data_IF_883743083799
#
_entry.id   IF_883743083799
#
_cell.length_a   1.000
_cell.length_b   1.000
_cell.length_c   1.000
_cell.angle_alpha   90.00
_cell.angle_beta   90.00
_cell.angle_gamma   90.00
#
_symmetry.space_group_name_H-M   'P 1'
#
loop_
_entity.id
_entity.type
_entity.pdbx_description
1 polymer ?
#
# COMPACT_ATOMS: atom_id res chain seq x y z
N UNK A 1 55.46 57.57 21.00
CA UNK A 1 53.74 57.31 20.88
C UNK A 1 53.36 56.27 21.33
N UNK A 2 52.77 56.03 22.28
CA UNK A 2 51.95 55.13 22.63
C UNK A 2 50.28 55.25 22.71
N UNK A 3 49.95 54.55 21.71
CA UNK A 3 48.51 54.90 20.76
C UNK A 3 48.12 53.90 22.20
N UNK A 4 47.17 54.32 23.27
CA UNK A 4 45.89 53.89 23.82
C UNK A 4 44.68 53.37 22.86
N UNK A 5 44.73 51.65 22.11
CA UNK A 5 43.47 51.44 21.63
C UNK A 5 42.01 51.86 22.39
N UNK A 6 41.23 52.51 21.91
CA UNK A 6 39.84 53.36 22.53
C UNK A 6 39.13 51.80 23.19
N UNK A 7 38.76 51.82 24.13
CA UNK A 7 38.02 51.12 25.10
C UNK A 7 36.57 50.70 23.96
N UNK A 8 36.16 51.45 23.18
CA UNK A 8 34.81 51.46 22.56
C UNK A 8 35.56 50.38 21.42
N UNK A 9 36.70 50.43 20.90
CA UNK A 9 37.23 49.36 19.57
C UNK A 9 37.58 48.01 20.45
N UNK A 10 38.06 48.01 21.57
CA UNK A 10 38.28 46.62 22.05
C UNK A 10 36.54 46.13 22.60
N UNK A 11 35.64 46.76 23.25
CA UNK A 11 34.49 46.22 22.94
C UNK A 11 33.62 45.85 21.59
N UNK A 12 33.77 46.50 20.63
CA UNK A 12 33.48 46.23 18.99
C UNK A 12 33.97 44.97 19.02
N UNK A 13 35.54 45.27 18.95
CA UNK A 13 36.17 43.68 18.32
C UNK A 13 35.65 42.38 19.10
N UNK A 14 35.52 42.71 20.61
CA UNK A 14 35.16 41.24 21.59
C UNK A 14 33.65 40.85 21.01
N UNK A 15 32.98 41.66 20.77
CA UNK A 15 31.03 41.68 20.21
C UNK A 15 31.18 40.90 18.78
N UNK A 16 32.14 41.51 17.78
CA UNK A 16 32.22 41.06 16.49
C UNK A 16 32.73 39.29 16.76
N UNK A 17 34.13 39.41 17.31
CA UNK A 17 34.44 37.97 17.75
C UNK A 17 33.30 37.02 18.16
N UNK A 18 32.09 37.18 19.39
CA UNK A 18 31.56 36.73 19.86
C UNK A 18 30.94 36.02 18.68
N UNK A 19 30.08 37.19 18.27
CA UNK A 19 29.11 37.67 16.58
C UNK A 19 29.27 35.67 16.02
N UNK A 20 30.34 36.32 15.35
CA UNK A 20 31.40 35.06 14.54
C UNK A 20 31.15 33.85 15.21
N UNK A 21 32.11 34.01 15.90
CA UNK A 21 31.84 32.71 17.14
C UNK A 21 30.45 31.75 17.02
N UNK A 22 29.36 32.83 17.03
CA UNK A 22 27.85 31.92 17.26
C UNK A 22 27.51 31.53 15.97
N UNK A 23 27.82 32.55 15.17
CA UNK A 23 27.62 32.07 13.79
C UNK A 23 28.30 31.08 13.18
N UNK A 24 29.60 30.88 13.56
CA UNK A 24 30.26 29.80 13.17
C UNK A 24 29.85 28.49 13.42
N UNK A 25 29.57 28.13 15.20
CA UNK A 25 28.89 27.54 16.01
C UNK A 25 27.93 27.01 14.79
N UNK A 26 26.93 27.91 15.09
CA UNK A 26 25.70 27.45 14.01
C UNK A 26 25.80 26.81 12.65
N UNK A 27 27.17 27.50 12.04
CA UNK A 27 27.33 27.07 10.52
C UNK A 27 27.77 25.40 10.50
N UNK A 28 28.68 25.41 11.59
CA UNK A 28 28.78 23.90 11.93
C UNK A 28 27.90 23.32 12.56
N UNK A 29 27.48 23.14 13.46
CA UNK A 29 25.97 22.52 13.73
C UNK A 29 25.47 22.06 12.88
N UNK A 30 24.89 23.23 11.60
CA UNK A 30 24.19 22.77 10.11
C UNK A 30 24.85 21.87 9.54
N UNK A 31 25.75 22.19 9.43
CA UNK A 31 26.96 21.02 8.38
C UNK A 31 26.84 19.84 9.16
N UNK A 32 26.96 19.53 10.10
CA UNK A 32 26.80 18.34 10.96
C UNK A 32 26.04 17.19 11.10
N UNK A 33 24.52 18.23 11.12
CA UNK A 33 23.44 17.98 11.28
C UNK A 33 23.08 17.01 9.57
N UNK A 34 23.69 17.84 8.68
CA UNK A 34 23.19 17.76 7.53
C UNK A 34 24.01 16.80 7.07
N UNK A 35 25.31 16.33 7.47
CA UNK A 35 26.77 15.39 6.88
C UNK A 35 25.35 13.91 7.98
N UNK A 36 25.04 13.83 8.49
CA UNK A 36 24.72 13.24 9.73
C UNK A 36 23.66 12.49 8.55
N UNK A 37 22.86 13.42 8.08
CA UNK A 37 21.61 12.99 7.60
C UNK A 37 21.58 12.60 6.16
N UNK A 38 22.79 12.75 5.57
CA UNK A 38 23.41 12.21 4.27
C UNK A 38 23.93 10.08 4.23
N UNK A 39 24.36 10.12 5.55
CA UNK A 39 24.93 8.58 6.03
C UNK A 39 23.64 8.05 5.96
N UNK A 40 23.14 7.22 4.73
CA UNK A 40 22.59 6.34 4.79
C UNK A 40 22.59 5.13 5.35
N UNK A 41 21.50 4.31 5.69
CA UNK A 41 21.73 3.29 6.28
C UNK A 41 22.97 2.34 5.66
N UNK A 42 23.75 2.02 6.49
CA UNK A 42 24.65 0.97 5.52
C UNK A 42 24.47 -0.68 5.54
N UNK A 43 24.12 -1.32 4.00
CA UNK A 43 23.55 -2.49 4.37
C UNK A 43 24.28 -3.64 4.77
N UNK A 44 23.84 -4.04 5.72
CA UNK A 44 24.92 -5.00 6.50
C UNK A 44 24.57 -6.22 6.08
N UNK A 45 23.34 -6.78 5.64
CA UNK A 45 22.49 -7.88 4.98
C UNK A 45 22.43 -7.53 3.37
N UNK A 46 22.08 -8.74 2.63
CA UNK A 46 21.59 -8.79 1.16
C UNK A 46 20.24 -8.97 1.60
N UNK A 47 19.56 -7.99 0.64
CA UNK A 47 18.11 -8.83 0.87
C UNK A 47 17.54 -8.76 -0.78
N UNK A 48 16.80 -9.28 -1.04
CA UNK A 48 16.34 -9.98 -2.44
C UNK A 48 14.78 -9.62 -2.68
N UNK A 49 14.59 -10.32 -4.17
CA UNK A 49 13.17 -10.36 -4.71
C UNK A 49 12.46 -11.46 -3.28
N UNK A 50 12.45 -12.15 -3.43
CA UNK A 50 11.75 -13.01 -1.89
C UNK A 50 11.76 -12.76 -0.69
N UNK A 51 12.67 -11.76 -0.38
CA UNK A 51 13.05 -11.50 1.28
C UNK A 51 11.99 -11.47 1.46
N UNK A 52 10.84 -11.45 2.21
CA UNK A 52 9.04 -11.59 2.97
C UNK A 52 9.37 -10.93 4.28
N UNK A 53 10.95 -11.45 5.20
CA UNK A 53 10.34 -11.27 6.34
C UNK A 53 11.26 -9.97 6.93
N UNK A 54 10.16 -8.97 7.31
CA UNK A 54 10.73 -7.97 7.79
C UNK A 54 11.40 -7.12 8.50
N UNK A 55 11.93 -8.42 9.37
CA UNK A 55 12.82 -8.52 10.53
C UNK A 55 13.95 -8.21 9.51
N UNK A 56 14.47 -9.58 8.52
CA UNK A 56 15.29 -9.25 7.93
C UNK A 56 15.58 -7.72 7.06
N UNK A 57 14.99 -7.16 6.64
CA UNK A 57 14.87 -5.78 6.16
C UNK A 57 15.04 -4.99 7.13
N UNK A 58 14.98 -5.31 8.11
CA UNK A 58 15.14 -4.28 10.04
C UNK A 58 16.38 -4.03 9.96
N UNK A 59 17.41 -5.08 9.94
CA UNK A 59 18.87 -4.81 9.92
C UNK A 59 19.30 -3.86 9.14
N UNK A 60 18.91 -3.49 8.15
CA UNK A 60 19.56 -2.54 7.10
C UNK A 60 18.82 -1.21 7.24
N UNK A 61 17.22 -1.32 7.86
CA UNK A 61 16.57 -0.40 7.76
C UNK A 61 15.88 -0.56 9.14
N UNK A 62 16.40 -0.14 10.56
CA UNK A 62 15.79 -0.01 11.86
C UNK A 62 14.74 0.55 12.24
N UNK A 63 14.72 1.75 11.52
CA UNK A 63 13.88 3.29 11.57
C UNK A 63 12.29 2.70 11.42
N UNK A 64 12.59 2.67 10.52
CA UNK A 64 10.96 2.16 9.46
C UNK A 64 10.66 0.90 10.03
N UNK A 65 11.55 -0.19 10.40
CA UNK A 65 10.93 -2.06 10.35
C UNK A 65 10.50 -1.20 11.91
N UNK A 66 10.97 -0.64 12.80
CA UNK A 66 10.21 -0.37 14.36
C UNK A 66 8.77 0.81 13.61
N UNK A 67 9.06 1.53 13.43
CA UNK A 67 7.47 2.32 12.50
C UNK A 67 6.88 1.10 12.03
N UNK A 68 7.35 -0.03 11.12
CA UNK A 68 6.14 -1.05 10.91
C UNK A 68 6.10 -1.87 11.84
N UNK A 69 6.22 -2.05 13.13
CA UNK A 69 6.10 -3.14 13.89
C UNK A 69 4.96 -2.45 14.67
N UNK A 70 4.70 -1.05 14.64
CA UNK A 70 3.68 -0.45 15.52
C UNK A 70 2.21 -0.46 14.53
N UNK A 71 2.47 -0.93 13.55
CA UNK A 71 0.98 -1.33 12.69
C UNK A 71 0.35 -2.31 13.55
N UNK A 72 1.53 -3.36 14.59
CA UNK A 72 0.64 -4.37 15.76
C UNK A 72 0.06 -2.99 16.59
N UNK A 73 0.41 -1.80 17.22
CA UNK A 73 -0.28 -1.53 18.39
C UNK A 73 -1.68 -1.23 17.98
N UNK A 74 -2.53 -1.04 19.07
CA UNK A 74 -4.07 -0.89 18.62
C UNK A 74 -4.18 0.55 19.15
N UNK A 75 -5.22 1.14 18.21
CA UNK A 75 -5.77 2.14 17.80
C UNK A 75 -7.01 2.42 18.23
N UNK A 76 -7.62 4.08 18.73
CA UNK A 76 -9.57 3.62 18.90
C UNK A 76 -9.25 4.86 18.35
N UNK A 77 -9.88 5.58 17.20
CA UNK A 77 -10.76 7.15 16.66
C UNK A 77 -12.51 6.71 17.11
N UNK A 78 -12.72 8.19 16.63
CA UNK A 78 -14.61 7.78 17.13
C UNK A 78 -15.18 6.99 15.88
N UNK A 79 -14.42 6.69 14.58
CA UNK A 79 -15.28 5.96 13.78
C UNK A 79 -14.06 4.75 12.98
N UNK A 80 -13.28 4.60 13.75
CA UNK A 80 -11.96 3.70 13.14
C UNK A 80 -11.37 3.39 13.82
N UNK A 81 -9.64 2.72 13.97
CA UNK A 81 -8.69 2.03 14.43
C UNK A 81 -9.41 0.69 15.32
N UNK A 82 -8.43 -0.23 15.24
CA UNK A 82 -8.22 -1.44 15.75
C UNK A 82 -8.89 -1.23 17.56
N UNK A 83 -9.89 -1.06 17.70
CA UNK A 83 -10.71 -0.71 19.01
C UNK A 83 -10.83 -2.07 19.41
N UNK A 84 -9.25 -2.63 20.12
CA UNK A 84 -9.93 -3.41 21.50
C UNK A 84 -9.53 -5.21 20.83
N UNK A 85 -8.51 -5.50 20.87
CA UNK A 85 -7.71 -7.07 21.35
C UNK A 85 -6.50 -7.01 20.67
N UNK A 86 -5.54 -7.60 21.46
CA UNK A 86 -4.25 -8.63 20.75
C UNK A 86 -4.69 -9.46 20.50
N UNK A 87 -5.90 -9.90 20.53
CA UNK A 87 -7.03 -11.23 19.94
C UNK A 87 -7.65 -10.63 18.57
N UNK A 88 -7.90 -11.42 17.67
CA UNK A 88 -9.02 -11.12 16.63
C UNK A 88 -10.24 -9.77 17.01
N UNK A 89 -9.58 -8.83 15.73
CA UNK A 89 -10.94 -7.97 16.50
C UNK A 89 -12.01 -7.94 16.34
N UNK A 90 -13.57 -7.34 16.70
CA UNK A 90 -14.94 -7.38 16.84
C UNK A 90 -15.21 -7.94 15.54
N UNK A 91 -16.72 -8.08 15.84
CA UNK A 91 -17.20 -8.81 14.20
C UNK A 91 -18.45 -7.59 14.20
N UNK A 92 -17.88 -6.57 13.05
CA UNK A 92 -18.73 -5.84 12.58
C UNK A 92 -19.96 -6.71 12.64
N UNK A 93 -20.39 -7.72 12.26
CA UNK A 93 -22.21 -8.41 11.83
C UNK A 93 -22.37 -8.94 13.01
N UNK A 94 -21.66 -9.04 14.29
CA UNK A 94 -22.68 -8.78 16.03
C UNK A 94 -22.49 -7.10 16.27
N UNK A 95 -22.18 -6.28 15.84
CA UNK A 95 -22.26 -4.84 16.11
C UNK A 95 -23.04 -4.39 15.46
N UNK A 96 -23.71 -4.71 14.21
CA UNK A 96 -24.40 -4.05 13.30
C UNK A 96 -25.44 -5.51 12.41
N UNK A 97 -26.33 -5.97 13.14
CA UNK A 97 -27.17 -7.65 12.62
C UNK A 97 -27.20 -7.16 11.05
N UNK A 98 -27.83 -6.20 11.03
CA UNK A 98 -28.28 -6.10 9.41
C UNK A 98 -27.15 -6.28 8.45
N UNK A 99 -25.63 -6.14 8.73
CA UNK A 99 -24.76 -6.78 7.71
C UNK A 99 -25.13 -8.26 7.34
N UNK A 100 -24.89 -8.80 8.77
CA UNK A 100 -25.30 -10.21 8.57
C UNK A 100 -26.63 -10.38 7.52
N UNK A 101 -27.72 -10.57 7.93
CA UNK A 101 -28.92 -10.19 6.94
C UNK A 101 -28.30 -9.53 5.19
N UNK A 102 -27.57 -8.81 5.51
CA UNK A 102 -27.41 -8.17 3.98
C UNK A 102 -26.36 -9.39 2.77
N UNK A 103 -25.85 -9.61 3.84
CA UNK A 103 -24.54 -10.69 2.95
C UNK A 103 -25.24 -12.46 3.13
N UNK A 104 -26.66 -12.34 3.69
CA UNK A 104 -26.99 -13.82 3.58
C UNK A 104 -26.83 -14.22 2.40
N UNK A 105 -26.17 -15.59 2.60
CA UNK A 105 -25.63 -16.46 1.29
C UNK A 105 -23.88 -16.42 0.37
N UNK A 106 -23.44 -15.79 1.03
CA UNK A 106 -22.26 -15.60 1.11
C UNK A 106 -21.10 -15.64 2.78
N UNK A 107 -19.87 -15.53 2.36
CA UNK A 107 -18.96 -15.59 3.18
C UNK A 107 -18.69 -14.54 4.01
N UNK A 108 -19.20 -12.68 3.81
CA UNK A 108 -19.07 -12.09 4.75
C UNK A 108 -20.49 -11.88 5.60
N UNK A 109 -21.50 -12.71 5.78
CA UNK A 109 -22.44 -13.37 6.77
C UNK A 109 -22.27 -14.64 8.20
N UNK A 110 -20.90 -15.20 7.95
CA UNK A 110 -20.69 -16.28 8.52
C UNK A 110 -19.07 -15.07 9.83
N UNK A 111 -18.24 -14.51 9.04
CA UNK A 111 -17.31 -13.37 9.77
C UNK A 111 -16.74 -12.58 8.90
N UNK A 112 -17.06 -11.16 9.64
CA UNK A 112 -16.65 -10.02 8.96
C UNK A 112 -16.33 -8.97 9.95
N UNK A 113 -14.83 -8.86 10.18
CA UNK A 113 -14.38 -8.13 11.65
C UNK A 113 -14.09 -6.63 10.94
N UNK A 114 -13.34 -5.77 12.58
CA UNK A 114 -12.69 -4.72 11.99
C UNK A 114 -11.50 -5.07 11.54
N UNK A 115 -10.70 -4.00 11.04
CA UNK A 115 -9.67 -3.82 10.43
C UNK A 115 -8.44 -3.76 11.43
N UNK A 116 -7.39 -4.19 11.26
CA UNK A 116 -6.30 -3.86 12.49
C UNK A 116 -4.86 -3.76 11.04
N UNK A 117 -3.92 -3.29 12.02
CA UNK A 117 -2.94 -2.83 10.93
C UNK A 117 -2.13 -3.99 10.29
N UNK A 118 -1.00 -3.84 9.24
CA UNK A 118 -0.57 -4.91 8.53
C UNK A 118 0.57 -5.83 8.89
N UNK A 119 0.66 -5.39 10.38
CA UNK A 119 1.20 -6.93 11.24
C UNK A 119 0.50 -8.29 11.40
N UNK A 120 -0.74 -7.77 10.94
CA UNK A 120 -1.72 -9.00 11.23
C UNK A 120 -2.39 -9.62 10.18
N UNK A 121 -1.76 -9.17 9.08
CA UNK A 121 -2.96 -8.80 7.95
C UNK A 121 -2.51 -10.53 7.33
N UNK A 122 -1.56 -11.49 7.64
CA UNK A 122 -1.61 -13.12 7.17
C UNK A 122 -2.37 -13.30 8.23
N UNK A 123 -2.07 -13.47 9.35
CA UNK A 123 -2.59 -14.30 10.62
C UNK A 123 -3.86 -13.56 10.41
N UNK A 124 -4.51 -12.61 10.20
CA UNK A 124 -6.40 -12.41 10.27
C UNK A 124 -6.84 -12.99 9.10
N UNK A 125 -6.19 -13.13 7.92
CA UNK A 125 -6.68 -14.01 6.48
C UNK A 125 -6.31 -15.72 7.11
N UNK A 126 -5.51 -15.84 7.80
CA UNK A 126 -5.48 -17.44 8.63
C UNK A 126 -6.19 -17.54 9.46
N UNK A 127 -6.87 -16.59 10.14
CA UNK A 127 -8.22 -17.04 11.05
C UNK A 127 -9.48 -16.90 10.59
N UNK A 128 -9.68 -16.26 9.48
CA UNK A 128 -11.09 -16.07 9.15
C UNK A 128 -11.92 -17.21 8.68
N UNK A 129 -12.88 -17.05 9.27
CA UNK A 129 -13.93 -18.42 8.63
C UNK A 129 -14.66 -17.90 7.29
N UNK A 130 -14.33 -16.94 6.84
CA UNK A 130 -14.34 -16.94 5.16
C UNK A 130 -13.63 -17.61 4.35
N UNK A 131 -12.57 -18.10 4.61
CA UNK A 131 -11.36 -19.43 3.70
C UNK A 131 -11.95 -20.26 2.73
N UNK A 132 -12.87 -20.26 2.05
CA UNK A 132 -13.91 -21.29 1.33
C UNK A 132 -13.21 -20.80 -0.17
N UNK A 133 -12.43 -19.72 -0.39
CA UNK A 133 -12.15 -19.05 -1.78
C UNK A 133 -10.56 -19.21 -1.54
N UNK A 134 -10.26 -19.27 -3.00
CA UNK A 134 -8.82 -18.85 -3.23
C UNK A 134 -8.31 -17.53 -2.84
N UNK A 135 -7.25 -16.79 -2.20
CA UNK A 135 -6.78 -15.64 -1.92
C UNK A 135 -5.36 -15.98 -1.63
N UNK A 136 -4.43 -15.81 -2.00
CA UNK A 136 -3.06 -15.19 -1.93
C UNK A 136 -2.74 -14.43 -2.74
N UNK A 137 -1.68 -13.41 -1.98
CA UNK A 137 -1.26 -12.26 -2.69
C UNK A 137 0.07 -12.17 -2.32
N UNK A 138 0.94 -13.08 -2.50
CA UNK A 138 2.20 -13.60 -2.14
C UNK A 138 3.32 -13.43 -3.11
N UNK A 139 3.85 -12.21 -3.49
CA UNK A 139 5.13 -12.69 -4.92
C UNK A 139 5.91 -13.50 -4.78
N UNK A 140 6.60 -14.11 -3.68
CA UNK A 140 7.53 -15.21 -3.89
C UNK A 140 6.62 -16.58 -4.88
N UNK A 141 5.37 -16.73 -4.05
CA UNK A 141 4.48 -18.06 -4.53
C UNK A 141 4.50 -17.54 -5.90
N UNK A 142 3.96 -16.51 -6.67
CA UNK A 142 3.61 -16.51 -7.71
C UNK A 142 5.36 -16.27 -8.52
N UNK A 143 5.93 -16.17 -8.33
CA UNK A 143 7.13 -16.22 -8.73
C UNK A 143 7.62 -17.83 -8.78
N UNK A 144 7.52 -18.62 -7.90
CA UNK A 144 7.84 -19.98 -8.07
C UNK A 144 6.62 -20.59 -9.00
N UNK A 145 5.71 -20.31 -8.84
CA UNK A 145 4.65 -21.44 -9.84
C UNK A 145 5.06 -20.63 -11.36
N UNK A 146 5.63 -19.61 -11.33
CA UNK A 146 5.39 -18.86 -12.76
C UNK A 146 6.88 -18.99 -13.55
N UNK A 147 7.70 -19.80 -12.78
CA UNK A 147 9.31 -19.82 -12.95
C UNK A 147 10.28 -18.46 -12.81
N UNK A 148 9.81 -17.73 -12.52
CA UNK A 148 10.26 -16.11 -12.22
C UNK A 148 9.39 -15.27 -13.04
N UNK A 149 8.21 -15.48 -13.31
CA UNK A 149 7.31 -14.41 -14.34
C UNK A 149 6.47 -14.60 -12.96
N UNK A 150 6.04 -13.57 -12.38
CA UNK A 150 4.69 -13.76 -11.67
C UNK A 150 3.84 -13.23 -11.74
N UNK A 151 3.80 -12.83 -13.02
CA UNK A 151 2.49 -13.13 -14.23
C UNK A 151 1.86 -14.61 -14.02
N UNK A 152 2.25 -14.83 -14.99
CA UNK A 152 2.53 -15.81 -15.07
C UNK A 152 2.13 -17.03 -13.99
N UNK A 153 2.32 -16.93 -13.12
CA UNK A 153 2.23 -17.74 -11.83
C UNK A 153 0.71 -17.07 -10.69
N UNK A 154 1.24 -16.14 -11.08
CA UNK A 154 -0.67 -15.46 -10.75
C UNK A 154 -1.89 -15.81 -11.33
N UNK A 155 -1.96 -16.14 -13.31
CA UNK A 155 -2.35 -17.27 -13.53
C UNK A 155 -2.40 -18.10 -13.35
N UNK A 156 -1.17 -19.29 -12.75
CA UNK A 156 -1.67 -20.56 -12.47
C UNK A 156 -2.05 -20.70 -10.86
N UNK A 157 -1.87 -19.81 -9.80
CA UNK A 157 -2.50 -19.75 -8.91
C UNK A 157 -4.07 -19.97 -8.87
N UNK A 158 -4.82 -19.47 -9.69
CA UNK A 158 -6.28 -20.08 -9.69
C UNK A 158 -6.50 -21.32 -9.77
N UNK A 159 -5.46 -22.52 -9.56
CA UNK A 159 -5.66 -23.66 -10.50
C UNK A 159 -6.12 -24.33 -9.05
N UNK A 160 -5.31 -23.70 -7.51
CA UNK A 160 -5.52 -23.67 -6.11
C UNK A 160 -6.14 -23.15 -5.47
N UNK A 161 -6.46 -24.38 -4.05
CA UNK A 161 -7.36 -23.46 -3.53
C UNK A 161 -6.55 -22.34 -2.19
N UNK A 162 -7.25 -21.54 -1.48
CA UNK A 162 -6.40 -20.72 -0.53
C UNK A 162 -5.67 -21.56 0.27
N UNK A 163 -6.12 -22.70 0.84
CA UNK A 163 -5.56 -23.24 1.76
C UNK A 163 -4.64 -24.15 1.27
N UNK A 164 -3.87 -24.71 -0.06
CA UNK A 164 -3.33 -25.05 -1.02
C UNK A 164 -2.01 -23.74 -1.04
N UNK A 165 -2.63 -22.89 -1.53
CA UNK A 165 -2.06 -21.59 -1.73
C UNK A 165 -0.84 -21.31 -0.28
N UNK A 166 -1.70 -21.30 1.20
CA UNK A 166 -1.21 -21.05 2.18
C UNK A 166 0.04 -22.15 2.65
N UNK A 167 -0.50 -23.42 2.78
CA UNK A 167 0.02 -24.26 2.73
C UNK A 167 1.86 -24.07 1.87
N UNK A 168 1.59 -23.52 0.64
CA UNK A 168 3.22 -23.59 0.35
C UNK A 168 3.37 -22.37 0.57
N UNK A 169 2.73 -21.56 1.32
CA UNK A 169 3.56 -19.97 1.42
C UNK A 169 4.40 -20.51 2.79
N UNK A 170 3.80 -21.18 4.00
CA UNK A 170 4.01 -21.56 4.78
C UNK A 170 5.59 -22.72 4.87
N UNK A 171 5.47 -23.75 3.74
CA UNK A 171 6.57 -24.77 3.45
C UNK A 171 7.03 -24.31 2.80
N UNK A 172 7.23 -22.96 1.98
CA UNK A 172 8.83 -22.26 1.38
C UNK A 172 9.51 -20.76 2.52
N UNK A 173 8.66 -20.60 4.19
CA UNK A 173 9.02 -20.22 4.68
C UNK A 173 8.69 -18.70 4.34
N UNK A 174 8.14 -18.03 3.49
CA UNK A 174 7.51 -17.34 3.22
C UNK A 174 6.27 -16.73 3.97
N UNK A 175 5.98 -16.80 4.81
CA UNK A 175 4.49 -16.87 5.45
C UNK A 175 4.51 -15.98 6.25
N UNK A 176 5.48 -14.33 5.69
CA UNK A 176 4.76 -13.10 6.55
C UNK A 176 3.68 -12.40 5.89
N UNK A 177 3.24 -11.31 6.66
CA UNK A 177 2.28 -10.14 6.25
C UNK A 177 2.71 -9.34 5.79
N UNK A 178 1.88 -8.37 5.00
CA UNK A 178 2.91 -7.69 3.71
C UNK A 178 3.96 -6.96 4.92
N UNK A 179 5.02 -6.82 3.75
CA UNK A 179 6.52 -6.55 4.29
C UNK A 179 6.96 -5.46 3.14
N UNK A 180 8.62 -4.93 3.78
CA UNK A 180 9.71 -3.99 3.04
C UNK A 180 8.96 -4.51 1.28
N UNK A 181 9.30 -5.41 0.88
CA UNK A 181 9.82 -5.77 -0.96
C UNK A 181 8.40 -6.15 -1.53
N UNK A 182 7.51 -5.31 -0.79
CA UNK A 182 5.78 -5.44 -1.36
C UNK A 182 5.64 -4.24 -2.37
N UNK A 183 6.53 -3.07 -1.29
CA UNK A 183 6.42 -1.53 -2.16
C UNK A 183 8.19 -0.85 -2.80
N UNK A 184 8.89 -1.82 -2.00
CA UNK A 184 10.15 -1.50 -1.78
C UNK A 184 11.14 -2.39 -3.21
N UNK A 185 11.84 -1.76 -3.80
CA UNK A 185 13.13 -2.23 -4.66
C UNK A 185 14.15 -2.79 -3.77
N UNK A 186 14.77 -4.24 -3.62
CA UNK A 186 15.68 -4.39 -2.55
C UNK A 186 16.73 -3.86 -2.84
N UNK A 187 17.28 -3.60 -4.33
CA UNK A 187 18.30 -3.13 -4.94
C UNK A 187 18.59 -1.41 -4.40
N UNK A 188 17.39 -1.05 -4.50
CA UNK A 188 17.57 0.57 -4.65
C UNK A 188 16.82 1.49 -3.58
N UNK A 189 16.03 0.67 -3.22
CA UNK A 189 14.48 0.86 -1.95
C UNK A 189 13.53 2.35 -2.65
N UNK A 190 13.47 1.72 -4.24
CA UNK A 190 12.65 2.66 -4.75
C UNK A 190 11.44 1.77 -4.82
N UNK A 191 10.50 2.87 -4.73
CA UNK A 191 8.88 2.96 -4.67
C UNK A 191 8.62 2.07 -6.14
N UNK A 192 7.88 0.87 -5.77
CA UNK A 192 7.52 -0.53 -7.05
C UNK A 192 6.20 -1.08 -6.65
N UNK A 193 5.41 -1.11 -7.89
CA UNK A 193 4.34 -1.57 -8.32
C UNK A 193 4.94 -3.65 -8.26
N UNK A 194 4.20 -4.35 -7.43
CA UNK A 194 4.59 -5.87 -7.91
C UNK A 194 3.45 -6.41 -7.60
N UNK A 195 2.08 -6.28 -7.66
CA UNK A 195 1.01 -7.10 -7.83
C UNK A 195 0.30 -6.85 -9.45
N UNK A 196 0.10 -8.28 -9.85
CA UNK A 196 -0.46 -8.28 -10.91
C UNK A 196 -1.55 -7.78 -11.03
N UNK A 197 -2.57 -7.91 -10.47
CA UNK A 197 -4.21 -7.27 -10.26
C UNK A 197 -4.30 -5.89 -10.55
N UNK A 198 -3.17 -5.24 -9.54
CA UNK A 198 -3.26 -3.35 -10.05
C UNK A 198 -2.33 -3.45 -11.20
N UNK A 199 -1.52 -3.68 -11.67
CA UNK A 199 -0.78 -3.59 -12.72
C UNK A 199 -1.77 -3.64 -13.82
N UNK A 200 -2.97 -5.11 -14.15
CA UNK A 200 -3.67 -5.49 -14.98
C UNK A 200 -4.80 -4.31 -14.73
N UNK A 201 -5.26 -3.55 -13.53
CA UNK A 201 -6.30 -2.95 -13.56
C UNK A 201 -6.05 -1.08 -13.85
N UNK A 202 -4.97 -1.12 -13.46
CA UNK A 202 -4.01 0.42 -14.39
C UNK A 202 -3.83 0.49 -15.41
N UNK A 203 -3.80 -0.82 -15.97
CA UNK A 203 -3.63 -0.95 -17.75
C UNK A 203 -5.12 -0.53 -17.94
N UNK A 204 -6.46 -1.28 -17.42
CA UNK A 204 -7.65 -1.33 -18.06
C UNK A 204 -7.68 0.41 -18.41
N UNK A 205 -7.45 0.74 -17.15
CA UNK A 205 -7.79 1.86 -16.61
C UNK A 205 -7.68 2.89 -17.66
N UNK A 206 -5.42 2.68 -17.54
CA UNK A 206 -5.30 3.92 -19.05
C UNK A 206 -5.50 3.63 -20.46
N UNK A 207 -6.04 2.66 -21.00
CA UNK A 207 -6.77 2.17 -22.09
C UNK A 207 -8.17 2.51 -22.01
N UNK A 208 -8.87 3.14 -21.15
CA UNK A 208 -9.99 3.69 -20.81
C UNK A 208 -10.04 5.07 -21.53
N UNK A 209 -11.41 5.18 -21.33
CA UNK A 209 -11.33 6.97 -21.98
C UNK A 209 -12.24 7.79 -20.59
N UNK A 210 -11.94 7.15 -19.11
CA UNK A 210 -12.65 7.80 -18.42
C UNK A 210 -11.63 9.23 -17.78
N UNK A 211 -11.52 10.10 -17.60
CA UNK A 211 -10.91 11.17 -17.06
C UNK A 211 -10.54 10.51 -15.85
N UNK A 212 -9.03 11.19 -15.16
CA UNK A 212 -8.61 10.82 -14.33
C UNK A 212 -7.16 11.71 -14.06
N UNK A 213 -7.63 13.32 -13.76
CA UNK A 213 -7.44 14.49 -13.83
C UNK A 213 -5.52 14.02 -12.69
N UNK A 214 -6.40 13.59 -11.55
CA UNK A 214 -5.30 13.20 -10.49
C UNK A 214 -4.33 12.33 -11.01
N UNK A 215 -3.89 11.44 -12.15
CA UNK A 215 -3.11 10.45 -12.42
C UNK A 215 -2.50 11.22 -13.98
N UNK A 216 -1.70 12.05 -13.73
CA UNK A 216 -0.79 12.76 -14.71
C UNK A 216 -0.54 11.95 -16.08
N UNK A 217 0.41 10.83 -15.35
CA UNK A 217 1.16 9.62 -15.86
C UNK A 217 0.08 9.14 -17.26
N UNK A 218 -1.21 8.61 -16.23
CA UNK A 218 -1.95 7.94 -17.52
C UNK A 218 -2.58 9.23 -18.57
N UNK A 219 -2.65 9.95 -18.18
CA UNK A 219 -2.69 11.40 -19.53
C UNK A 219 -1.78 11.73 -20.20
N UNK A 220 -0.29 11.24 -19.68
CA UNK A 220 0.56 11.33 -20.55
C UNK A 220 0.60 10.87 -21.32
N UNK A 221 1.26 8.99 -20.82
CA UNK A 221 0.77 7.64 -21.54
C UNK A 221 -0.83 7.65 -22.75
N UNK A 222 -1.35 8.54 -23.00
CA UNK A 222 -3.12 8.63 -23.24
C UNK A 222 -2.28 9.14 -24.57
N UNK A 223 -1.56 10.59 -24.22
CA UNK A 223 -1.29 11.23 -25.39
C UNK A 223 0.09 11.15 -26.04
N UNK A 224 0.49 10.06 -25.79
CA UNK A 224 1.78 9.13 -26.34
C UNK A 224 1.66 8.35 -27.26
N UNK A 225 2.63 7.72 -27.98
CA UNK A 225 2.28 6.48 -28.82
C UNK A 225 1.43 4.85 -28.72
N UNK A 226 1.08 4.82 -27.40
CA UNK A 226 0.38 3.88 -26.90
C UNK A 226 1.56 2.50 -27.67
N UNK A 227 2.10 2.47 -28.09
CA UNK A 227 2.96 1.28 -28.63
C UNK A 227 3.30 0.02 -27.59
N UNK A 228 2.77 0.90 -26.23
CA UNK A 228 3.48 -0.17 -25.13
C UNK A 228 2.20 -0.55 -23.88
N UNK A 229 2.00 -0.86 -22.76
CA UNK A 229 1.00 -1.22 -22.27
C UNK A 229 1.16 0.01 -21.07
N UNK A 230 0.33 0.67 -20.44
CA UNK A 230 0.59 1.32 -19.05
C UNK A 230 1.60 0.66 -18.69
N UNK A 231 2.97 1.05 -18.03
CA UNK A 231 3.62 0.35 -16.94
C UNK A 231 3.79 1.36 -15.33
N UNK A 232 3.36 1.29 -14.45
CA UNK A 232 3.50 2.36 -13.24
C UNK A 232 4.77 2.59 -12.75
N UNK A 233 5.46 1.55 -13.01
CA UNK A 233 7.05 1.62 -12.37
C UNK A 233 7.64 2.43 -13.41
N UNK A 234 7.36 2.14 -14.85
CA UNK A 234 8.44 3.65 -15.51
C UNK A 234 7.55 4.59 -15.99
N UNK A 235 6.33 5.03 -15.86
CA UNK A 235 5.92 5.86 -16.03
C UNK A 235 4.67 6.74 -15.02
N UNK A 236 4.97 6.10 -13.85
CA UNK A 236 3.93 7.03 -13.10
C UNK A 236 5.39 7.99 -12.03
N UNK A 237 4.89 9.25 -12.00
CA UNK A 237 5.78 9.82 -10.65
C UNK A 237 5.73 9.41 -9.16
N UNK A 238 6.75 10.20 -8.81
CA UNK A 238 7.09 9.57 -7.50
C UNK A 238 5.84 9.93 -6.54
N UNK A 239 4.75 11.23 -6.70
CA UNK A 239 3.42 11.48 -6.09
C UNK A 239 2.59 10.10 -6.51
N UNK A 240 2.24 9.55 -7.69
CA UNK A 240 1.68 8.36 -8.37
C UNK A 240 1.56 7.20 -7.09
N UNK A 241 3.05 7.14 -7.37
CA UNK A 241 3.78 5.92 -6.80
C UNK A 241 3.63 5.62 -5.12
N UNK A 242 3.13 6.91 -4.71
CA UNK A 242 3.01 7.48 -2.93
C UNK A 242 1.49 6.72 -2.89
N UNK A 243 0.53 6.74 -3.79
CA UNK A 243 -0.64 6.00 -3.87
C UNK A 243 -0.57 5.00 -4.15
N UNK A 244 -0.64 4.59 -5.30
CA UNK A 244 -0.05 3.37 -5.88
C UNK A 244 0.12 1.90 -5.69
N UNK A 245 1.16 2.34 -4.44
CA UNK A 245 1.80 1.38 -3.66
C UNK A 245 0.39 0.51 -2.34
N UNK A 246 -0.16 1.97 -1.73
CA UNK A 246 -1.44 1.22 -1.45
C UNK A 246 -2.31 0.52 -2.00
N UNK A 247 -2.46 1.37 -3.34
CA UNK A 247 -3.86 0.81 -4.59
C UNK A 247 -3.68 -0.82 -5.00
N UNK A 248 -2.56 -1.25 -4.43
CA UNK A 248 -2.21 -2.84 -4.61
C UNK A 248 -2.90 -3.74 -4.22
N UNK A 249 -3.56 -3.23 -2.89
CA UNK A 249 -4.31 -4.07 -2.10
C UNK A 249 -5.78 -3.01 -1.78
N UNK A 250 -5.77 -2.23 -1.52
CA UNK A 250 -7.04 -0.83 -0.90
C UNK A 250 -7.64 -0.48 -1.96
N UNK A 251 -8.52 -1.22 -2.90
CA UNK A 251 -9.26 -1.22 -4.20
C UNK A 251 -10.59 -2.28 -3.46
N UNK A 252 -11.30 -2.33 -4.51
CA UNK A 252 -12.67 -2.85 -5.32
C UNK A 252 -12.00 -4.14 -6.34
N UNK A 253 -12.49 -5.00 -5.66
CA UNK A 253 -12.19 -6.42 -6.46
C UNK A 253 -12.93 -7.21 -6.63
N UNK A 254 -13.47 -8.53 -7.78
CA UNK A 254 -13.59 -9.60 -7.32
C UNK A 254 -12.67 -10.53 -7.08
N UNK A 255 -12.42 -11.63 -6.64
CA UNK A 255 -11.91 -13.10 -6.12
C UNK A 255 -12.77 -14.05 -6.05
N UNK A 256 -13.13 -15.10 -6.79
CA UNK A 256 -13.89 -16.27 -6.60
C UNK A 256 -13.60 -17.09 -7.40
N UNK A 257 -14.70 -18.09 -7.48
CA UNK A 257 -14.45 -19.46 -8.36
C UNK A 257 -14.87 -19.13 -9.79
N UNK A 258 -15.01 -17.59 -10.40
CA UNK A 258 -15.42 -17.97 -11.63
C UNK A 258 -14.90 -16.93 -12.81
N UNK A 259 -14.00 -16.26 -11.86
CA UNK A 259 -13.17 -15.09 -12.78
C UNK A 259 -12.07 -14.88 -11.88
N UNK A 260 -10.94 -14.05 -12.80
CA UNK A 260 -9.85 -14.03 -12.28
C UNK A 260 -9.81 -12.77 -10.97
N UNK A 261 -9.34 -12.51 -10.27
CA UNK A 261 -8.63 -11.00 -9.53
C UNK A 261 -8.82 -9.84 -10.66
N UNK A 262 -9.55 -9.22 -10.35
CA UNK A 262 -9.85 -8.20 -11.41
C UNK A 262 -9.69 -6.98 -10.40
N UNK A 263 -10.21 -6.05 -11.18
CA UNK A 263 -10.41 -4.50 -10.35
C UNK A 263 -10.85 -3.52 -11.82
N UNK A 264 -12.20 -3.09 -11.35
CA UNK A 264 -13.27 -3.41 -12.21
C UNK A 264 -12.93 -1.80 -13.19
N UNK A 265 -11.53 -1.45 -13.68
CA UNK A 265 -11.34 0.20 -13.64
C UNK A 265 -11.65 0.25 -15.55
N UNK A 266 -11.60 -0.40 -16.37
CA UNK A 266 -11.90 -0.28 -17.36
C UNK A 266 -13.29 0.44 -18.00
N UNK A 267 -13.86 1.22 -17.41
CA UNK A 267 -14.95 2.27 -17.43
C UNK A 267 -14.54 3.24 -16.78
N UNK A 268 -13.33 3.55 -15.78
CA UNK A 268 -13.22 4.58 -14.83
C UNK A 268 -13.22 4.05 -13.18
N UNK A 269 -13.18 5.08 -12.38
CA UNK A 269 -12.99 4.81 -10.68
C UNK A 269 -14.03 4.91 -10.24
N UNK A 270 -15.41 5.74 -11.37
CA UNK A 270 -16.66 5.54 -9.99
C UNK A 270 -17.69 4.35 -10.03
N UNK A 271 -18.43 5.01 -9.13
CA UNK A 271 -19.16 2.89 -8.64
C UNK A 271 -20.14 2.95 -10.06
N UNK A 272 -20.69 3.71 -10.43
CA UNK A 272 -21.50 3.30 -12.00
C UNK A 272 -20.62 3.26 -12.95
N UNK A 273 -19.24 3.58 -12.73
CA UNK A 273 -18.34 3.17 -13.85
C UNK A 273 -18.17 1.38 -13.58
N UNK A 274 -17.94 0.95 -12.41
CA UNK A 274 -17.56 -0.06 -12.42
C UNK A 274 -18.78 -0.96 -12.05
N UNK A 275 -20.21 -0.66 -11.45
CA UNK A 275 -20.81 -1.39 -11.64
C UNK A 275 -21.51 -1.76 -13.33
N UNK A 276 -21.39 -0.94 -14.01
CA UNK A 276 -21.55 -1.13 -15.70
C UNK A 276 -20.43 -2.17 -16.18
N UNK A 277 -19.41 -1.87 -15.49
CA UNK A 277 -17.90 -3.06 -16.28
C UNK A 277 -18.57 -4.44 -15.37
N UNK A 278 -19.39 -4.58 -14.46
CA UNK A 278 -19.55 -5.70 -13.91
C UNK A 278 -20.47 -6.46 -14.74
N UNK A 279 -21.68 -5.67 -15.12
CA UNK A 279 -22.91 -5.90 -15.91
C UNK A 279 -22.66 -6.04 -17.21
N UNK A 280 -21.68 -5.16 -17.72
CA UNK A 280 -21.06 -5.72 -19.35
C UNK A 280 -20.06 -7.51 -19.17
N UNK A 281 -19.70 -7.71 -17.95
CA UNK A 281 -18.67 -8.48 -17.53
C UNK A 281 -19.71 -10.52 -17.80
N UNK A 282 -19.09 -11.10 -19.15
CA UNK A 282 -19.13 -12.37 -18.93
C UNK A 282 -18.55 -13.70 -18.37
N UNK A 283 -18.98 -14.56 -17.55
CA UNK A 283 -18.21 -15.45 -17.35
C UNK A 283 -18.25 -16.72 -18.55
N UNK A 284 -16.94 -17.24 -17.97
CA UNK A 284 -16.34 -17.99 -18.97
C UNK A 284 -17.42 -19.40 -19.56
N UNK A 285 -18.68 -19.40 -18.90
CA UNK A 285 -19.74 -20.19 -18.84
C UNK A 285 -21.09 -19.21 -19.63
N UNK A 286 -20.53 -18.23 -20.38
CA UNK A 286 -21.38 -17.60 -20.75
C UNK A 286 -22.57 -16.68 -19.67
N UNK A 287 -22.47 -17.22 -18.76
CA UNK A 287 -23.23 -16.56 -17.26
C UNK A 287 -22.69 -14.86 -17.17
N UNK A 288 -24.04 -14.49 -16.82
CA UNK A 288 -23.70 -12.85 -16.05
C UNK A 288 -22.89 -12.64 -14.90
N UNK A 289 -22.25 -11.60 -14.70
CA UNK A 289 -21.47 -11.73 -13.52
C UNK A 289 -22.14 -11.42 -12.35
N UNK A 290 -22.13 -11.79 -10.94
CA UNK A 290 -22.61 -11.65 -9.56
C UNK A 290 -21.61 -12.25 -8.45
N UNK A 291 -21.53 -11.75 -7.54
CA UNK A 291 -20.73 -12.06 -6.46
C UNK A 291 -21.80 -13.69 -5.44
N UNK A 292 -22.65 -12.93 -5.79
CA UNK A 292 -23.77 -14.39 -4.62
C UNK A 292 -25.26 -14.02 -5.16
N UNK A 293 -26.02 -14.78 -4.93
CA UNK A 293 -27.76 -15.23 -5.00
C UNK A 293 -27.79 -14.31 -3.68
N UNK A 294 -28.49 -13.39 -3.11
CA UNK A 294 -28.59 -13.44 -1.67
C UNK A 294 -29.93 -14.21 -1.12
N UNK A 295 -29.73 -15.05 -0.15
CA UNK A 295 -30.49 -15.84 0.26
C UNK A 295 -32.07 -15.77 0.42
N UNK A 296 -32.37 -14.35 1.15
CA UNK A 296 -34.10 -13.99 1.63
C UNK A 296 -34.36 -13.80 0.27
N UNK A 297 -33.97 -12.78 -0.92
CA UNK A 297 -34.45 -12.36 -1.69
C UNK A 297 -34.32 -12.63 -3.30
N UNK A 298 -33.46 -13.80 -3.79
CA UNK A 298 -33.05 -14.11 -4.75
C UNK A 298 -32.30 -13.19 -5.76
N UNK A 299 -32.23 -12.06 -5.16
CA UNK A 299 -31.53 -11.28 -6.00
C UNK A 299 -29.48 -11.06 -6.25
N UNK A 300 -29.39 -10.71 -7.11
CA UNK A 300 -27.53 -11.01 -7.82
C UNK A 300 -27.54 -9.83 -7.26
N UNK A 301 -26.56 -9.79 -6.49
CA UNK A 301 -25.52 -9.33 -5.34
C UNK A 301 -23.92 -8.98 -5.95
N UNK A 302 -23.62 -7.70 -6.38
CA UNK A 302 -22.86 -7.08 -6.51
C UNK A 302 -21.59 -6.83 -5.12
N UNK A 303 -20.84 -7.74 -4.69
CA UNK A 303 -20.41 -6.91 -3.35
C UNK A 303 -18.98 -6.15 -3.26
N UNK A 304 -18.96 -4.98 -2.71
CA UNK A 304 -17.86 -4.16 -2.56
C UNK A 304 -16.94 -4.56 -1.54
N UNK A 305 -15.60 -4.32 -2.02
CA UNK A 305 -14.21 -4.44 -1.26
C UNK A 305 -13.57 -3.73 -1.33
N UNK A 306 -13.87 -2.27 0.10
CA UNK A 306 -12.61 -2.02 1.16
C UNK A 306 -11.89 -0.56 -0.63
N UNK A 307 -13.00 0.28 -0.78
CA UNK A 307 -12.34 0.89 -2.35
C UNK A 307 -11.30 2.35 -1.83
N UNK A 308 -10.78 2.04 -1.09
CA UNK A 308 -10.27 3.37 -0.77
C UNK A 308 -9.63 4.24 -1.64
N UNK A 309 -8.48 3.43 -2.77
CA UNK A 309 -7.82 3.76 -3.62
C UNK A 309 -9.43 4.81 -4.64
N UNK A 310 -10.01 4.24 -4.79
CA UNK A 310 -11.24 4.51 -6.13
C UNK A 310 -12.12 5.69 -4.99
N UNK A 311 -12.71 5.66 -4.09
CA UNK A 311 -12.77 7.29 -3.40
C UNK A 311 -12.25 8.23 -3.54
N UNK A 312 -10.97 7.79 -2.85
CA UNK A 312 -9.95 8.88 -2.53
C UNK A 312 -9.96 9.34 -3.97
N UNK A 313 -9.78 8.90 -5.32
CA UNK A 313 -9.98 9.33 -6.35
C UNK A 313 -10.71 10.38 -6.74
N UNK A 314 -11.74 10.15 -6.17
CA UNK A 314 -12.61 11.15 -6.30
C UNK A 314 -12.83 11.91 -5.49
N UNK A 315 -12.02 12.47 -4.24
CA UNK A 315 -11.74 13.01 -3.30
C UNK A 315 -11.36 14.74 -3.47
N UNK A 316 -11.23 15.60 -2.32
CA UNK A 316 -10.48 17.01 -2.73
C UNK A 316 -8.98 16.81 -2.55
N UNK A 317 -8.45 15.93 -1.76
CA UNK A 317 -6.98 15.56 -1.65
C UNK A 317 -6.39 15.19 -3.10
N UNK A 318 -7.31 13.94 -3.70
CA UNK A 318 -6.54 13.18 -4.67
C UNK A 318 -6.23 14.31 -5.94
N UNK A 319 -7.35 15.66 -6.12
CA UNK A 319 -7.46 17.23 -6.91
C UNK A 319 -6.47 17.46 -6.39
N UNK A 320 -6.28 17.81 -5.77
CA UNK A 320 -5.13 18.40 -4.51
C UNK A 320 -3.99 18.15 -5.20
N UNK A 321 -3.73 16.87 -5.24
CA UNK A 321 -2.19 16.63 -5.40
C UNK A 321 -1.87 15.74 -4.01
N UNK A 322 -2.72 15.39 -2.99
CA UNK A 322 -2.36 15.00 -1.85
C UNK A 322 -2.37 13.43 -1.75
N UNK A 323 -1.25 12.57 -1.71
CA UNK A 323 -1.46 11.16 -2.11
C UNK A 323 -1.56 10.05 -0.32
N UNK A 324 -1.93 9.07 -0.37
CA UNK A 324 -2.06 8.31 0.35
C UNK A 324 -0.74 8.63 2.17
N UNK A 325 -0.19 8.46 1.52
CA UNK A 325 1.84 8.26 2.22
C UNK A 325 1.53 9.77 2.67
N UNK A 326 0.75 11.09 2.19
CA UNK A 326 1.07 12.48 2.71
C UNK A 326 0.42 12.22 4.44
N UNK A 327 -0.51 11.39 4.47
CA UNK A 327 -1.33 11.20 5.60
C UNK A 327 -0.95 10.32 6.14
N UNK A 328 -0.85 8.85 6.13
CA UNK A 328 -0.75 7.74 6.31
C UNK A 328 0.93 7.39 6.69
N UNK A 329 1.83 8.12 6.18
CA UNK A 329 3.02 7.57 6.73
C UNK A 329 3.79 9.59 5.97
N UNK A 330 3.30 10.10 6.79
CA UNK A 330 3.85 11.62 7.20
C UNK A 330 5.46 11.37 7.43
N UNK A 331 5.90 12.69 6.94
CA UNK A 331 7.11 12.64 7.69
C UNK A 331 7.58 13.07 8.77
N UNK A 332 8.41 11.88 9.37
CA UNK A 332 8.31 11.80 11.50
C UNK A 332 10.13 12.66 11.75
N UNK A 333 10.27 13.28 12.28
CA UNK A 333 11.39 13.57 12.99
C UNK A 333 12.05 12.83 13.98
N UNK A 334 12.81 12.47 13.45
CA UNK A 334 14.09 11.33 14.34
C UNK A 334 15.31 11.56 15.09
N UNK A 335 15.59 12.25 15.55
CA UNK A 335 16.98 13.52 15.73
C UNK A 335 17.16 13.97 14.84
N UNK A 336 17.87 14.29 14.18
CA UNK A 336 17.88 14.74 12.81
C UNK A 336 17.79 14.60 11.05
N UNK A 337 16.71 13.61 11.82
CA UNK A 337 16.77 12.90 10.45
C UNK A 337 14.84 12.70 10.13
N UNK A 338 14.52 12.43 9.01
CA UNK A 338 13.46 12.47 8.68
C UNK A 338 13.17 11.33 8.59
N UNK A 339 12.14 10.73 8.81
CA UNK A 339 11.81 9.11 8.16
C UNK A 339 9.99 9.01 7.98
N UNK A 340 9.99 8.61 6.87
CA UNK A 340 8.05 8.32 6.77
C UNK A 340 7.64 7.16 7.81
N UNK A 341 6.68 7.58 8.57
CA UNK A 341 6.19 6.79 9.26
C UNK A 341 5.47 5.65 9.01
#
# INVERSE_FOLDING_TARGET
>A
MSGKIPYKAIALLALVALASALVTGLLVNIYERKAEARRGPMRLVEVGEDDTDPAHWGINWPRQYDSYKRTAEATRTRFGGHGGSEALPAQKIERDPWLRRMFLGYAFSLDYRDRRGHAYMLYDQEQTERQSKPQSSIMPLYRQLGDGDATAGFEQSYAYSYRELNQMLHDTGHAHPVSCVDCHDPATMQLRITRPGFIQGIQMLAESDAPVPHLPSLERWRRGSRDHPYDPNASASRNEMRSFTCGQCHVEYYCGSGAKLTFPWGNGLKVEEMEAFWDAMTLDDGSEFYDYVHQETGAKVLKAQHPEFELWSQGIHARSGVSCADCHMPYMRDGASKISD
#
